data_IF_210749122288
#
_entry.id   IF_210749122288
#
_cell.length_a   1.000
_cell.length_b   1.000
_cell.length_c   1.000
_cell.angle_alpha   90.00
_cell.angle_beta   90.00
_cell.angle_gamma   90.00
#
_symmetry.space_group_name_H-M   'P 1'
#
loop_
_entity.id
_entity.type
_entity.pdbx_description
1 polymer ?
#
# COMPACT_ATOMS: atom_id res chain seq x y z
N UNK A 1 45.57 -49.89 -12.49
CA UNK A 1 44.84 -49.32 -11.61
C UNK A 1 44.10 -47.60 -11.98
N UNK A 2 43.40 -47.51 -11.94
CA UNK A 2 42.30 -46.22 -12.64
C UNK A 2 41.84 -45.65 -11.62
N UNK A 3 42.07 -44.57 -11.21
CA UNK A 3 41.66 -43.78 -10.50
C UNK A 3 39.84 -43.17 -11.18
N UNK A 4 38.85 -43.53 -10.51
CA UNK A 4 37.94 -42.49 -11.42
C UNK A 4 37.92 -41.55 -10.43
N UNK A 5 38.04 -40.19 -10.64
CA UNK A 5 37.39 -38.74 -10.39
C UNK A 5 35.98 -38.64 -9.98
N UNK A 6 35.55 -38.75 -9.00
CA UNK A 6 34.30 -38.51 -8.51
C UNK A 6 33.97 -37.00 -9.04
N UNK A 7 33.20 -36.26 -9.81
CA UNK A 7 33.09 -34.93 -9.99
C UNK A 7 31.15 -34.93 -9.01
N UNK A 8 31.79 -34.04 -7.61
CA UNK A 8 30.46 -34.09 -6.88
C UNK A 8 30.16 -32.65 -7.21
N UNK A 9 28.86 -32.73 -8.03
CA UNK A 9 27.93 -31.16 -8.20
C UNK A 9 27.38 -31.36 -7.28
N UNK A 10 28.05 -29.90 -6.49
CA UNK A 10 27.22 -29.18 -5.67
C UNK A 10 26.18 -28.53 -6.50
N UNK A 11 24.67 -29.02 -6.42
CA UNK A 11 23.61 -27.87 -6.52
C UNK A 11 23.47 -27.20 -5.78
N UNK A 12 24.06 -25.41 -5.40
CA UNK A 12 23.55 -24.69 -4.73
C UNK A 12 22.59 -24.32 -5.58
N UNK A 13 21.18 -24.93 -4.66
CA UNK A 13 19.60 -24.19 -4.23
C UNK A 13 19.87 -22.92 -4.00
N UNK A 14 19.94 -21.72 -4.97
CA UNK A 14 19.03 -20.66 -4.66
C UNK A 14 18.13 -20.43 -4.17
N UNK A 15 18.05 -20.20 -2.98
CA UNK A 15 16.87 -20.48 -2.34
C UNK A 15 16.26 -18.50 -2.64
N UNK A 16 15.71 -18.45 -3.73
CA UNK A 16 14.71 -17.28 -3.78
C UNK A 16 13.78 -16.90 -2.67
N UNK A 17 14.52 -16.44 -1.85
CA UNK A 17 13.47 -15.61 -0.69
C UNK A 17 12.23 -14.72 -1.54
N UNK A 18 10.65 -15.29 -1.15
CA UNK A 18 9.72 -14.09 -1.59
C UNK A 18 10.23 -13.08 -1.06
N UNK A 19 10.32 -12.04 -2.02
CA UNK A 19 10.66 -10.65 -1.37
C UNK A 19 9.49 -10.26 -0.89
N UNK A 20 9.29 -9.72 0.09
CA UNK A 20 7.96 -9.06 0.91
C UNK A 20 7.39 -8.07 -0.29
N UNK A 21 6.46 -8.71 -1.00
CA UNK A 21 5.65 -7.66 -2.20
C UNK A 21 4.44 -7.15 -0.88
N UNK A 22 4.63 -5.73 -1.19
CA UNK A 22 3.58 -5.13 -0.31
C UNK A 22 2.09 -5.43 -1.29
N UNK A 23 0.47 -4.52 -1.12
CA UNK A 23 -0.53 -5.05 -2.00
C UNK A 23 0.51 -5.18 -2.96
N UNK A 24 0.22 -6.29 -4.31
CA UNK A 24 0.67 -6.44 -5.39
C UNK A 24 0.21 -5.65 -6.75
N UNK A 25 1.12 -5.75 -8.05
CA UNK A 25 0.59 -4.44 -8.53
C UNK A 25 -0.12 -4.29 -8.87
N UNK A 26 -1.50 -4.92 -8.89
CA UNK A 26 -3.06 -4.75 -9.16
C UNK A 26 -3.36 -3.82 -7.93
N UNK A 27 -2.80 -4.31 -6.66
CA UNK A 27 -3.70 -3.42 -5.84
C UNK A 27 -3.52 -1.92 -5.49
N UNK A 28 -2.19 -1.57 -6.22
CA UNK A 28 -1.68 -0.49 -6.11
C UNK A 28 -2.10 0.02 -7.41
N UNK A 29 -2.28 -0.67 -8.25
CA UNK A 29 -2.33 0.28 -9.53
C UNK A 29 -3.89 0.24 -9.38
N UNK A 30 -5.25 -0.22 -9.06
CA UNK A 30 -6.49 -0.07 -8.28
C UNK A 30 -6.56 1.08 -7.64
N UNK A 31 -5.38 1.07 -6.41
CA UNK A 31 -5.78 2.31 -4.92
C UNK A 31 -5.34 3.81 -5.91
N UNK A 32 -4.66 3.48 -6.76
CA UNK A 32 -3.69 5.02 -7.49
C UNK A 32 -4.74 5.40 -8.87
N UNK A 33 -4.98 4.15 -9.22
CA UNK A 33 -6.42 4.71 -10.66
C UNK A 33 -7.90 5.65 -9.58
N UNK A 34 -8.09 4.47 -8.77
CA UNK A 34 -9.22 5.61 -8.14
C UNK A 34 -9.21 6.85 -7.19
N UNK A 35 -7.48 6.97 -7.17
CA UNK A 35 -7.29 8.57 -6.82
C UNK A 35 -7.38 9.35 -7.39
N UNK A 36 -6.93 8.84 -8.93
CA UNK A 36 -7.06 9.92 -9.96
C UNK A 36 -8.18 10.29 -10.42
N UNK A 37 -9.16 9.29 -10.72
CA UNK A 37 -10.43 9.46 -10.57
C UNK A 37 -11.40 11.00 -9.51
N UNK A 38 -10.42 11.32 -8.92
CA UNK A 38 -10.91 11.54 -7.58
C UNK A 38 -10.41 12.93 -7.72
N UNK A 39 -9.38 13.41 -8.35
CA UNK A 39 -8.46 14.87 -8.14
C UNK A 39 -9.37 15.79 -8.90
N UNK A 40 -8.83 17.10 -7.73
CA UNK A 40 -9.17 18.30 -8.74
C UNK A 40 -8.06 18.78 -9.80
N UNK A 41 -8.99 19.46 -10.52
CA UNK A 41 -8.06 20.29 -11.64
C UNK A 41 -6.59 20.83 -11.42
N UNK A 42 -6.67 21.45 -10.16
CA UNK A 42 -5.24 21.62 -9.63
C UNK A 42 -4.14 20.81 -9.17
N UNK A 43 -4.69 19.83 -8.55
CA UNK A 43 -4.17 18.24 -8.58
C UNK A 43 -3.60 17.09 -9.43
N UNK A 44 -4.74 16.92 -10.55
CA UNK A 44 -4.37 16.62 -11.71
C UNK A 44 -2.98 17.20 -12.47
N UNK A 45 -3.07 18.41 -13.14
CA UNK A 45 -2.39 19.36 -13.65
C UNK A 45 -0.73 18.99 -12.82
N UNK A 46 -0.78 19.12 -11.52
CA UNK A 46 0.45 19.11 -10.65
C UNK A 46 1.06 17.13 -10.88
N UNK A 47 0.27 16.89 -10.89
CA UNK A 47 0.15 15.49 -10.84
C UNK A 47 1.14 14.87 -12.25
N UNK A 48 0.37 15.17 -13.17
CA UNK A 48 0.88 15.24 -14.05
C UNK A 48 2.14 15.90 -14.99
N UNK A 49 2.42 17.07 -14.14
CA UNK A 49 3.70 18.17 -14.66
C UNK A 49 4.43 16.78 -13.49
N UNK A 50 4.30 16.78 -12.46
CA UNK A 50 5.97 15.83 -11.82
C UNK A 50 6.04 14.52 -12.35
N UNK A 51 5.01 13.50 -13.02
CA UNK A 51 5.06 12.48 -13.28
C UNK A 51 6.16 12.63 -14.35
N UNK A 52 7.31 11.67 -14.62
CA UNK A 52 8.00 11.55 -15.92
C UNK A 52 7.28 11.37 -17.39
N UNK A 53 7.68 11.67 -18.38
CA UNK A 53 6.97 11.89 -19.51
C UNK A 53 6.48 10.28 -20.50
N UNK A 54 6.92 9.17 -19.75
CA UNK A 54 6.73 8.32 -19.97
C UNK A 54 5.91 7.66 -19.93
N UNK A 55 5.22 8.07 -18.43
CA UNK A 55 3.89 8.04 -17.25
C UNK A 55 2.56 8.43 -18.20
N UNK A 56 2.91 9.22 -19.50
CA UNK A 56 1.34 9.87 -20.47
C UNK A 56 0.44 10.36 -19.19
N UNK A 57 1.00 11.17 -17.59
CA UNK A 57 0.17 11.62 -16.77
C UNK A 57 -0.68 10.53 -16.08
N UNK A 58 -0.38 8.99 -16.00
CA UNK A 58 -0.92 7.84 -15.52
C UNK A 58 0.16 7.41 -14.66
N UNK A 59 -0.45 8.04 -12.84
CA UNK A 59 0.36 7.80 -11.77
C UNK A 59 -0.13 6.37 -11.41
N UNK A 60 -1.09 6.04 -11.70
CA UNK A 60 -1.46 4.19 -11.28
C UNK A 60 -0.69 3.42 -12.13
N UNK A 61 -0.10 3.70 -13.38
CA UNK A 61 0.61 2.46 -13.94
C UNK A 61 2.61 2.56 -12.98
N UNK A 62 2.36 3.95 -12.47
CA UNK A 62 3.97 3.71 -11.30
C UNK A 62 3.67 3.82 -9.78
N UNK A 63 2.49 3.13 -9.92
CA UNK A 63 2.28 3.40 -8.17
C UNK A 63 3.36 2.31 -7.51
N UNK A 64 3.49 1.12 -8.25
CA UNK A 64 4.58 0.23 -7.67
C UNK A 64 5.32 -0.01 -7.69
N UNK A 65 5.82 1.20 -8.73
CA UNK A 65 7.35 1.45 -8.58
C UNK A 65 8.50 1.62 -7.06
N UNK A 66 7.99 2.08 -6.07
CA UNK A 66 8.84 1.65 -4.95
C UNK A 66 9.19 0.74 -4.50
N UNK A 67 8.42 -0.87 -5.07
CA UNK A 67 9.14 -1.60 -4.33
C UNK A 67 9.29 -2.67 -5.44
N UNK A 68 9.56 -1.85 -6.45
CA UNK A 68 10.29 -2.34 -8.12
C UNK A 68 11.87 -2.39 -7.54
N UNK A 69 12.11 -1.07 -6.98
CA UNK A 69 13.13 -0.14 -6.71
C UNK A 69 14.06 -0.51 -5.36
N UNK A 70 13.22 -1.16 -4.62
CA UNK A 70 13.84 -1.87 -2.62
C UNK A 70 14.52 -2.60 -2.75
N UNK A 71 15.07 -3.49 -4.16
CA UNK A 71 15.88 -4.25 -3.96
C UNK A 71 17.24 -3.66 -4.23
N UNK A 72 17.13 -2.23 -5.11
CA UNK A 72 18.61 -2.18 -5.28
C UNK A 72 19.63 -1.36 -4.28
N UNK A 73 20.37 -1.72 -4.57
CA UNK A 73 20.95 -0.99 -3.04
C UNK A 73 20.82 0.01 -2.85
N UNK A 74 20.90 1.36 -3.48
CA UNK A 74 20.60 2.54 -3.39
C UNK A 74 19.11 3.29 -2.36
N UNK A 75 18.37 2.04 -2.75
CA UNK A 75 16.97 2.03 -1.97
C UNK A 75 16.45 1.26 -1.01
N UNK A 76 17.53 0.16 -0.42
CA UNK A 76 17.18 -0.58 0.34
C UNK A 76 16.52 -0.04 2.07
N UNK A 77 17.42 1.01 1.90
CA UNK A 77 16.85 2.05 2.95
C UNK A 77 15.40 2.06 3.46
N UNK A 78 14.69 1.77 2.18
CA UNK A 78 13.16 2.28 2.01
C UNK A 78 12.36 1.08 3.04
N UNK A 79 13.19 -0.08 3.00
CA UNK A 79 12.29 -1.42 2.98
C UNK A 79 11.56 -1.21 4.24
N UNK A 80 11.96 -0.60 5.56
CA UNK A 80 10.80 -0.30 6.43
C UNK A 80 10.44 0.55 6.48
N UNK A 81 10.04 1.54 5.48
CA UNK A 81 8.73 1.83 5.22
C UNK A 81 7.65 1.80 4.85
N UNK A 82 7.25 0.35 4.40
CA UNK A 82 6.22 -0.13 3.76
C UNK A 82 5.57 -0.76 4.37
N UNK A 83 5.86 -1.12 5.81
CA UNK A 83 5.31 -1.16 7.07
C UNK A 83 5.13 -0.61 8.36
N UNK A 84 4.28 -1.51 9.00
CA UNK A 84 4.49 -0.94 10.91
C UNK A 84 4.68 -2.58 11.46
N UNK A 85 5.66 -2.80 12.25
CA UNK A 85 5.67 -3.96 13.08
C UNK A 85 5.19 -3.46 14.32
N UNK A 86 3.81 -4.19 14.41
CA UNK A 86 2.91 -4.11 15.81
C UNK A 86 3.44 -5.22 16.69
N UNK A 87 3.40 -4.51 17.87
CA UNK A 87 3.68 -6.02 18.76
C UNK A 87 2.57 -7.31 18.59
N UNK A 88 3.30 -8.96 18.79
CA UNK A 88 2.28 -9.38 18.85
C UNK A 88 1.02 -9.54 19.55
N UNK A 89 -0.27 -9.92 19.14
CA UNK A 89 -1.26 -9.83 19.62
C UNK A 89 -1.84 -8.90 20.19
N UNK A 90 -1.50 -7.55 20.15
CA UNK A 90 -1.71 -6.37 20.12
C UNK A 90 -2.53 -5.87 18.93
N UNK A 91 -3.76 -5.70 19.03
CA UNK A 91 -5.02 -5.08 18.07
C UNK A 91 -5.32 -3.44 18.29
N UNK A 92 -4.23 -3.13 18.03
CA UNK A 92 -4.52 -1.25 18.16
C UNK A 92 -2.52 -0.70 18.25
N UNK A 93 -2.70 -0.20 17.40
CA UNK A 93 -1.55 1.02 16.29
C UNK A 93 -1.16 1.98 17.85
N UNK A 94 -0.04 1.95 17.74
CA UNK A 94 0.57 3.35 18.71
C UNK A 94 2.05 3.87 17.80
N UNK A 95 1.89 5.22 17.69
CA UNK A 95 2.96 5.78 16.85
C UNK A 95 4.44 5.83 18.01
N UNK A 96 4.31 6.16 18.66
CA UNK A 96 5.58 6.04 19.70
C UNK A 96 5.94 4.75 20.08
N UNK A 97 4.93 3.85 20.01
CA UNK A 97 5.34 1.65 20.22
C UNK A 97 5.80 1.69 18.53
N UNK A 98 5.44 1.80 17.46
CA UNK A 98 5.10 0.91 16.81
C UNK A 98 5.77 1.36 15.13
N UNK A 99 5.80 2.95 15.53
CA UNK A 99 6.60 3.54 14.07
C UNK A 99 7.88 3.93 14.41
N UNK A 100 8.81 2.74 13.99
CA UNK A 100 10.13 2.97 13.88
C UNK A 100 11.10 1.65 13.14
N UNK A 101 11.79 1.68 12.89
CA UNK A 101 12.62 0.52 11.74
C UNK A 101 13.21 -0.58 13.07
N UNK A 102 13.87 -1.45 12.43
CA UNK A 102 14.59 -2.68 13.46
C UNK A 102 15.81 -2.19 14.67
N UNK A 103 16.13 -1.14 13.88
CA UNK A 103 17.08 -0.25 14.95
C UNK A 103 16.29 0.67 15.67
N UNK A 104 15.03 1.09 15.86
CA UNK A 104 14.28 1.83 16.54
C UNK A 104 14.61 3.31 16.59
N UNK A 105 14.82 3.42 14.97
CA UNK A 105 14.81 4.84 14.79
C UNK A 105 12.92 5.18 14.59
N UNK A 106 12.99 6.09 14.98
CA UNK A 106 11.32 6.87 14.92
C UNK A 106 11.19 7.10 13.52
N UNK A 107 9.46 7.04 13.78
CA UNK A 107 8.99 7.47 11.76
C UNK A 107 9.57 6.82 10.90
N UNK A 108 10.26 5.93 10.79
CA UNK A 108 11.09 5.09 9.78
C UNK A 108 9.96 3.41 9.77
N UNK A 109 8.78 3.76 9.56
CA UNK A 109 7.72 3.18 9.00
C UNK A 109 6.62 3.64 8.05
N UNK A 110 5.51 2.75 7.22
CA UNK A 110 4.40 3.66 6.90
C UNK A 110 3.98 4.97 7.12
N UNK A 111 3.36 5.15 8.24
CA UNK A 111 2.71 6.60 8.57
C UNK A 111 3.77 7.61 8.91
N UNK A 112 5.03 7.05 9.25
CA UNK A 112 5.74 8.11 9.05
C UNK A 112 6.69 8.70 7.51
N UNK A 113 6.48 7.59 6.45
CA UNK A 113 6.89 7.76 5.84
C UNK A 113 5.48 8.51 4.51
N UNK A 114 4.78 8.84 5.19
CA UNK A 114 3.27 9.32 4.53
C UNK A 114 3.52 10.40 5.03
N UNK A 115 3.62 10.64 6.09
CA UNK A 115 4.16 12.04 6.90
C UNK A 115 5.08 13.12 6.23
N UNK A 116 6.38 12.52 6.06
CA UNK A 116 7.63 12.79 5.39
C UNK A 116 7.69 13.42 4.21
N UNK A 117 6.46 12.79 2.84
CA UNK A 117 6.60 12.65 1.52
C UNK A 117 5.29 13.58 1.11
N UNK A 118 4.53 12.89 2.07
CA UNK A 118 3.13 14.09 2.10
C UNK A 118 3.83 15.77 2.02
N UNK A 119 4.71 15.71 3.68
CA UNK A 119 5.11 17.24 3.67
C UNK A 119 6.70 17.86 2.58
N UNK A 120 7.24 16.92 1.99
CA UNK A 120 8.00 17.67 0.80
C UNK A 120 7.26 17.71 -0.31
N UNK A 121 6.32 17.43 -0.72
CA UNK A 121 5.45 17.49 -1.62
C UNK A 121 4.10 19.06 -1.48
N UNK A 122 4.34 19.61 -0.27
CA UNK A 122 3.88 20.88 0.24
C UNK A 122 4.68 21.62 -0.08
N UNK A 123 6.01 21.70 -0.55
CA UNK A 123 7.15 22.36 -0.92
C UNK A 123 6.57 22.91 -2.61
N UNK A 124 5.73 22.39 -3.13
CA UNK A 124 5.49 22.21 -4.61
C UNK A 124 4.80 23.22 -4.88
N UNK A 125 4.60 24.17 -4.35
CA UNK A 125 4.31 26.01 -4.11
C UNK A 125 5.37 26.81 -3.50
N UNK A 126 6.52 26.33 -3.67
CA UNK A 126 7.18 27.29 -2.51
C UNK A 126 8.36 27.27 -3.22
N UNK A 127 9.13 28.22 -4.09
CA UNK A 127 10.03 27.92 -5.14
C UNK A 127 11.62 28.20 -4.05
N UNK A 128 11.28 28.46 -2.75
CA UNK A 128 12.45 28.30 -1.99
C UNK A 128 13.23 26.88 -1.51
N UNK A 129 12.07 25.87 -0.76
CA UNK A 129 11.77 24.82 -0.56
C UNK A 129 11.61 23.91 -1.50
N UNK A 130 11.28 24.09 -2.77
CA UNK A 130 11.47 23.22 -3.75
C UNK A 130 12.77 22.81 -4.83
N UNK A 131 13.63 23.30 -4.23
CA UNK A 131 15.08 23.09 -5.09
C UNK A 131 15.48 21.70 -4.06
N UNK A 132 15.33 21.39 -2.40
CA UNK A 132 15.48 20.77 -1.57
C UNK A 132 14.85 19.32 -1.99
N UNK A 133 14.09 18.89 -2.66
CA UNK A 133 12.90 18.05 -2.85
C UNK A 133 12.77 17.32 -4.25
N UNK A 134 13.21 15.99 -4.03
CA UNK A 134 12.60 15.23 -5.42
C UNK A 134 10.90 15.03 -5.21
N UNK A 135 10.23 16.05 -5.98
CA UNK A 135 8.63 16.12 -6.03
C UNK A 135 7.89 14.68 -6.81
N UNK A 136 9.12 14.52 -7.57
CA UNK A 136 8.57 12.94 -8.41
C UNK A 136 8.68 11.73 -7.18
N UNK A 137 9.76 11.60 -7.15
CA UNK A 137 9.98 10.79 -5.90
C UNK A 137 9.24 10.36 -4.79
N UNK A 138 8.68 12.05 -4.28
CA UNK A 138 8.07 12.16 -3.24
C UNK A 138 6.58 12.12 -3.18
N UNK A 139 6.15 11.70 -4.80
CA UNK A 139 4.53 11.81 -5.18
C UNK A 139 4.57 10.14 -5.56
N UNK A 140 6.04 9.40 -6.06
CA UNK A 140 5.68 7.72 -6.25
C UNK A 140 5.45 7.28 -4.56
N UNK A 141 6.19 7.65 -3.72
CA UNK A 141 6.33 6.96 -2.78
C UNK A 141 4.96 7.00 -1.80
N UNK A 142 4.88 8.71 -1.69
CA UNK A 142 3.39 8.98 -1.13
C UNK A 142 2.23 7.88 -1.78
N UNK A 143 2.16 8.07 -2.59
CA UNK A 143 1.07 7.27 -3.75
C UNK A 143 1.07 5.91 -3.26
N UNK A 144 2.12 4.96 -3.14
CA UNK A 144 2.76 3.82 -2.86
C UNK A 144 1.89 3.62 -1.50
N UNK A 145 2.91 4.09 -0.60
CA UNK A 145 2.67 4.25 0.71
C UNK A 145 1.21 3.91 1.26
N UNK A 146 0.37 5.27 0.37
CA UNK A 146 -1.06 5.26 0.91
C UNK A 146 -1.79 3.92 0.72
N UNK A 147 -0.87 3.31 -0.27
CA UNK A 147 -2.06 1.77 -0.87
C UNK A 147 -1.50 0.81 0.58
N UNK A 148 0.03 0.78 0.92
CA UNK A 148 0.67 -0.22 2.32
C UNK A 148 -0.22 0.14 3.28
N UNK A 149 -0.85 1.21 3.74
CA UNK A 149 -0.85 1.41 5.00
C UNK A 149 -2.67 0.86 4.85
N UNK A 150 -3.12 0.62 3.61
CA UNK A 150 -4.26 0.06 3.76
C UNK A 150 -4.53 -1.53 3.60
N UNK A 151 -3.75 -1.98 3.31
CA UNK A 151 -3.53 -3.31 3.27
C UNK A 151 -3.16 -3.80 5.10
N UNK A 152 -4.04 -4.34 5.73
CA UNK A 152 -4.09 -4.99 7.20
C UNK A 152 -2.54 -5.80 7.76
N UNK A 153 -2.19 -6.61 6.89
CA UNK A 153 -1.28 -7.07 7.33
C UNK A 153 0.64 -6.35 7.15
N UNK A 154 0.22 -5.09 6.77
CA UNK A 154 0.93 -4.20 6.58
C UNK A 154 1.14 -3.26 8.21
N UNK A 155 0.34 -3.44 8.99
CA UNK A 155 0.31 -3.22 10.32
C UNK A 155 0.05 -4.17 10.99
N UNK A 156 0.75 -5.48 10.59
CA UNK A 156 0.60 -7.18 11.41
C UNK A 156 1.84 -7.04 12.27
N UNK A 157 1.99 -8.37 12.84
CA UNK A 157 2.48 -8.90 14.11
C UNK A 157 4.04 -8.62 13.68
N UNK A 158 4.82 -8.51 14.27
CA UNK A 158 6.17 -8.26 14.27
C UNK A 158 6.60 -9.58 14.42
N UNK A 159 6.09 -10.59 15.46
CA UNK A 159 6.99 -12.09 15.40
C UNK A 159 6.29 -12.73 13.93
N UNK A 160 5.92 -12.76 13.37
CA UNK A 160 5.32 -13.16 12.04
C UNK A 160 5.40 -12.65 10.51
N UNK A 161 5.99 -11.24 10.67
CA UNK A 161 6.41 -10.43 9.81
C UNK A 161 5.12 -9.86 8.76
N UNK A 162 4.14 -9.75 9.59
CA UNK A 162 2.55 -9.24 9.37
C UNK A 162 2.35 -10.33 8.15
N UNK A 163 2.02 -11.49 8.68
CA UNK A 163 2.12 -13.04 8.48
C UNK A 163 2.58 -13.55 6.99
N UNK A 164 4.02 -12.95 7.24
CA UNK A 164 4.82 -13.94 5.79
C UNK A 164 5.20 -15.25 6.85
N UNK A 165 5.60 -15.39 7.83
CA UNK A 165 5.77 -16.80 8.06
C UNK A 165 4.92 -17.93 8.23
N UNK A 166 3.01 -17.22 8.05
CA UNK A 166 2.30 -18.66 8.35
C UNK A 166 1.87 -18.63 6.49
N UNK A 167 2.65 -19.84 7.01
CA UNK A 167 2.71 -20.83 5.54
C UNK A 167 0.98 -21.31 5.38
N UNK A 168 0.40 -21.07 4.10
CA UNK A 168 -0.95 -21.68 4.26
C UNK A 168 -1.48 -21.56 2.84
N UNK A 169 -1.83 -22.68 2.22
CA UNK A 169 -2.41 -23.09 1.19
C UNK A 169 -4.03 -22.01 0.45
N UNK A 170 -3.69 -21.57 -0.20
CA UNK A 170 -5.05 -20.62 -0.97
C UNK A 170 -5.14 -21.60 -1.98
N UNK A 171 -6.36 -22.13 -1.49
CA UNK A 171 -6.96 -23.52 -2.62
C UNK A 171 -5.99 -24.57 -2.28
N UNK A 172 -5.46 -24.93 -3.13
CA UNK A 172 -3.94 -25.85 -3.31
C UNK A 172 -3.23 -25.53 -3.51
N UNK A 173 -2.44 -24.03 -3.55
CA UNK A 173 -1.40 -23.45 -4.13
C UNK A 173 -0.64 -23.23 -2.55
N UNK A 174 0.32 -23.47 -1.97
CA UNK A 174 1.06 -23.21 -0.99
C UNK A 174 1.85 -21.68 -1.28
N UNK A 175 1.32 -20.85 -0.27
CA UNK A 175 1.56 -19.65 0.03
C UNK A 175 2.04 -19.36 1.60
N UNK A 176 2.47 -17.59 1.80
CA UNK A 176 2.05 -17.19 2.59
C UNK A 176 0.71 -16.38 3.05
N UNK A 177 0.44 -16.11 4.52
CA UNK A 177 -1.00 -15.52 4.45
C UNK A 177 -0.85 -14.01 4.19
N UNK A 178 0.58 -13.08 4.33
CA UNK A 178 0.85 -11.94 3.81
C UNK A 178 0.29 -11.99 1.89
N UNK A 179 1.24 -12.91 1.29
CA UNK A 179 0.74 -12.91 0.10
C UNK A 179 -0.67 -12.98 -0.14
N UNK A 180 -1.13 -13.63 0.32
CA UNK A 180 -2.83 -14.62 0.15
C UNK A 180 -3.42 -12.47 0.24
N UNK A 181 -3.15 -11.72 0.68
CA UNK A 181 -3.92 -10.61 1.29
C UNK A 181 -3.24 -10.07 0.05
N UNK A 182 -2.27 -9.68 -0.07
CA UNK A 182 -1.64 -9.02 -1.30
C UNK A 182 -1.99 -8.77 -2.54
N UNK A 183 -1.71 -10.01 -3.27
CA UNK A 183 -2.13 -10.81 -4.40
C UNK A 183 -3.58 -11.69 -4.41
N UNK A 184 -3.71 -12.86 -3.99
CA UNK A 184 -4.62 -13.83 -4.15
C UNK A 184 -5.77 -13.71 -4.04
N UNK A 185 -6.23 -12.70 -3.07
CA UNK A 185 -7.69 -12.39 -2.89
C UNK A 185 -8.27 -11.55 -4.21
N UNK A 186 -7.23 -10.20 -4.42
CA UNK A 186 -7.87 -9.72 -5.46
C UNK A 186 -7.87 -10.33 -7.28
N UNK A 187 -6.62 -11.25 -7.32
CA UNK A 187 -6.45 -12.14 -8.71
C UNK A 187 -7.18 -12.85 -8.78
N UNK A 188 -7.65 -13.56 -7.45
CA UNK A 188 -9.57 -14.42 -7.39
C UNK A 188 -10.58 -14.01 -7.79
N UNK A 189 -10.55 -12.48 -7.53
CA UNK A 189 -12.17 -11.54 -7.23
C UNK A 189 -11.82 -11.34 -9.02
N UNK A 190 -10.45 -11.05 -10.04
CA UNK A 190 -10.69 -10.67 -10.76
C UNK A 190 -11.12 -11.42 -12.00
N UNK A 191 -10.77 -13.11 -11.59
CA UNK A 191 -11.16 -14.26 -12.26
C UNK A 191 -12.75 -14.35 -12.04
N UNK A 192 -12.95 -14.23 -11.05
CA UNK A 192 -14.51 -14.86 -10.42
C UNK A 192 -15.42 -13.70 -10.55
N UNK A 193 -15.39 -12.70 -10.76
CA UNK A 193 -16.27 -11.54 -10.43
C UNK A 193 -16.18 -10.48 -12.18
N UNK A 194 -14.59 -10.16 -12.25
CA UNK A 194 -14.55 -9.10 -13.39
C UNK A 194 -13.78 -9.25 -14.46
N UNK A 195 -14.13 -10.34 -14.79
CA UNK A 195 -14.08 -11.18 -15.97
C UNK A 195 -12.36 -11.08 -16.46
N UNK A 196 -11.62 -10.96 -15.50
CA UNK A 196 -10.25 -11.13 -15.73
C UNK A 196 -9.89 -9.54 -16.20
N UNK A 197 -10.65 -8.59 -15.62
CA UNK A 197 -10.29 -7.10 -16.35
C UNK A 197 -10.06 -6.32 -15.05
N UNK A 198 -8.82 -5.82 -14.79
CA UNK A 198 -8.97 -4.63 -13.67
C UNK A 198 -9.56 -3.44 -13.92
N UNK A 199 -9.80 -3.07 -15.25
CA UNK A 199 -10.88 -1.99 -15.21
C UNK A 199 -12.27 -2.20 -14.63
N UNK A 200 -12.99 -3.36 -14.88
CA UNK A 200 -13.93 -3.33 -14.23
C UNK A 200 -14.38 -3.76 -12.89
N UNK A 201 -12.85 -4.37 -12.34
CA UNK A 201 -13.39 -4.26 -10.37
C UNK A 201 -12.89 -2.43 -10.68
N UNK A 202 -12.51 -1.91 -11.05
CA UNK A 202 -11.94 -0.63 -10.48
C UNK A 202 -13.40 0.79 -10.92
N UNK A 203 -13.91 0.26 -11.86
CA UNK A 203 -15.40 0.58 -11.75
C UNK A 203 -16.54 0.16 -11.43
N UNK A 204 -16.40 -1.24 -10.35
CA UNK A 204 -17.40 -1.83 -9.28
C UNK A 204 -17.28 -0.97 -8.37
N UNK A 205 -15.91 -0.39 -7.70
CA UNK A 205 -15.69 -0.05 -6.55
C UNK A 205 -15.34 1.00 -6.57
N UNK A 206 -15.52 2.02 -8.02
CA UNK A 206 -16.31 3.30 -7.99
C UNK A 206 -17.19 3.88 -7.61
N UNK A 207 -18.23 3.02 -9.06
CA UNK A 207 -19.58 2.66 -8.27
C UNK A 207 -20.22 3.04 -7.30
N UNK A 208 -19.52 1.85 -6.08
CA UNK A 208 -19.73 1.66 -4.94
C UNK A 208 -19.48 2.89 -4.02
N UNK A 209 -18.71 3.77 -4.40
CA UNK A 209 -18.20 5.29 -3.78
C UNK A 209 -19.40 6.19 -3.54
N UNK A 210 -19.40 6.17 -5.35
CA UNK A 210 -20.72 7.19 -5.73
C UNK A 210 -22.05 6.85 -5.25
N UNK A 211 -21.97 6.12 -5.16
CA UNK A 211 -24.14 5.49 -4.61
C UNK A 211 -23.93 5.17 -3.31
N UNK A 212 -22.60 5.84 -2.62
CA UNK A 212 -22.77 5.39 -1.43
C UNK A 212 -23.07 4.52 -0.42
N UNK A 213 -22.57 3.52 -0.87
CA UNK A 213 -22.99 2.11 -0.09
C UNK A 213 -22.46 1.88 0.92
N UNK A 214 -21.62 3.02 1.30
CA UNK A 214 -20.85 3.15 2.71
C UNK A 214 -21.31 4.34 3.26
N UNK A 215 -21.60 4.10 4.00
CA UNK A 215 -22.22 5.23 4.75
C UNK A 215 -20.90 6.48 5.28
N UNK A 216 -20.04 5.72 5.45
CA UNK A 216 -18.72 6.39 5.63
C UNK A 216 -17.67 7.20 5.06
N UNK A 217 -17.89 7.24 3.24
CA UNK A 217 -17.50 7.87 2.77
C UNK A 217 -16.67 9.16 2.39
N UNK A 218 -18.27 10.11 3.04
CA UNK A 218 -17.62 11.76 3.36
C UNK A 218 -16.42 11.66 4.32
N UNK A 219 -16.02 10.90 5.17
CA UNK A 219 -15.62 10.70 6.14
C UNK A 219 -14.33 10.48 5.61
N UNK A 220 -13.74 9.36 5.26
CA UNK A 220 -12.83 8.86 4.86
C UNK A 220 -11.55 9.69 4.34
N UNK A 221 -11.75 10.93 3.61
CA UNK A 221 -11.17 11.75 2.96
C UNK A 221 -10.57 13.14 4.27
N UNK A 222 -11.26 13.40 5.55
CA UNK A 222 -11.31 13.82 6.58
C UNK A 222 -9.92 13.68 7.45
N UNK A 223 -9.28 14.76 7.44
CA UNK A 223 -8.22 14.82 8.82
C UNK A 223 -9.11 15.57 10.15
N UNK A 224 -9.24 14.88 10.97
CA UNK A 224 -10.05 16.37 12.35
C UNK A 224 -9.06 16.87 12.99
N UNK A 225 -7.83 17.37 12.37
CA UNK A 225 -6.95 18.42 12.67
C UNK A 225 -6.36 19.38 11.69
N UNK A 226 -6.99 19.32 10.91
CA UNK A 226 -6.44 20.38 9.30
C UNK A 226 -5.17 20.03 9.12
N UNK A 227 -4.49 18.75 9.17
CA UNK A 227 -3.70 17.86 9.06
C UNK A 227 -3.68 18.14 7.41
N UNK A 228 -2.03 17.57 6.63
CA UNK A 228 -2.46 17.66 5.28
C UNK A 228 -2.98 15.84 4.90
N UNK A 229 -2.38 15.02 5.71
CA UNK A 229 -2.45 13.93 6.16
C UNK A 229 -2.91 12.87 7.31
N UNK A 230 -3.36 12.13 8.02
CA UNK A 230 -3.78 11.82 8.51
C UNK A 230 -3.65 10.17 9.08
N UNK A 231 -1.87 9.72 8.62
CA UNK A 231 -1.82 8.18 8.87
C UNK A 231 -2.32 6.93 10.40
N UNK A 232 -2.31 7.48 11.28
CA UNK A 232 -1.77 6.80 12.52
C UNK A 232 -3.91 6.16 12.57
N UNK A 233 -4.61 7.17 12.04
CA UNK A 233 -6.18 6.58 12.14
C UNK A 233 -5.79 4.93 11.13
N UNK A 234 -5.36 5.38 9.57
CA UNK A 234 -5.11 4.39 9.04
C UNK A 234 -4.52 3.24 9.11
N UNK A 235 -3.32 3.32 10.16
CA UNK A 235 -2.47 2.39 10.43
C UNK A 235 -4.03 1.50 11.84
N UNK A 236 -4.30 2.39 12.71
CA UNK A 236 -5.46 1.61 13.53
C UNK A 236 -6.31 0.97 13.37
N UNK A 237 -6.92 1.21 11.94
CA UNK A 237 -8.21 0.56 11.48
C UNK A 237 -7.48 -0.61 10.49
N UNK A 238 -5.92 -0.52 10.25
CA UNK A 238 -5.49 -1.76 9.65
C UNK A 238 -5.30 -2.92 10.33
N UNK A 239 -4.71 -2.25 11.82
CA UNK A 239 -4.21 -3.53 12.85
C UNK A 239 -5.49 -4.25 12.98
N UNK A 240 -6.67 -3.35 13.23
CA UNK A 240 -8.03 -3.70 13.62
C UNK A 240 -8.61 -5.16 13.11
N UNK A 241 -8.69 -4.92 11.69
CA UNK A 241 -8.65 -5.20 10.41
C UNK A 241 -7.79 -7.07 10.37
N UNK A 242 -6.72 -6.75 10.39
CA UNK A 242 -5.57 -7.49 10.84
C UNK A 242 -6.22 -8.63 11.59
N UNK A 243 -6.48 -8.09 12.75
CA UNK A 243 -7.19 -9.19 14.00
C UNK A 243 -7.91 -9.88 13.82
N UNK A 244 -9.07 -8.81 13.16
CA UNK A 244 -10.53 -9.13 13.01
C UNK A 244 -10.74 -10.54 11.79
N UNK A 245 -10.08 -10.48 10.76
CA UNK A 245 -10.04 -10.85 9.59
C UNK A 245 -9.16 -11.58 8.67
N UNK A 246 -7.84 -10.84 8.89
CA UNK A 246 -6.35 -11.46 8.47
C UNK A 246 -6.63 -12.68 8.96
N UNK A 247 -6.15 -12.44 10.13
CA UNK A 247 -5.20 -13.52 11.36
C UNK A 247 -6.80 -14.92 11.35
N UNK A 248 -7.41 -14.78 11.33
CA UNK A 248 -8.84 -15.08 12.07
C UNK A 248 -9.38 -16.15 11.06
N UNK A 249 -8.80 -17.96 11.02
CA UNK A 249 -8.73 -19.15 10.82
C UNK A 249 -7.98 -18.97 9.52
N UNK A 250 -6.97 -18.38 9.68
CA UNK A 250 -5.34 -18.51 9.08
C UNK A 250 -4.17 -19.14 9.76
N UNK A 251 -4.21 -20.24 10.50
CA UNK A 251 -3.13 -20.84 10.89
C UNK A 251 -2.30 -21.68 10.47
N UNK A 252 -0.97 -21.64 10.45
CA UNK A 252 -0.26 -22.49 9.74
C UNK A 252 -0.79 -23.19 9.10
N UNK A 253 -0.33 -24.12 7.81
CA UNK A 253 -1.02 -25.32 7.22
C UNK A 253 -2.31 -25.33 7.02
N UNK A 254 -3.28 -24.20 7.19
CA UNK A 254 -4.55 -24.22 6.94
C UNK A 254 -5.00 -24.33 5.55
N UNK A 255 -5.96 -24.48 5.21
CA UNK A 255 -6.11 -24.21 3.57
C UNK A 255 -7.52 -23.26 3.69
N UNK A 256 -7.38 -22.28 3.05
CA UNK A 256 -8.04 -20.69 2.66
C UNK A 256 -8.59 -21.37 1.64
N UNK A 257 -9.87 -21.31 1.51
CA UNK A 257 -10.98 -21.53 0.49
C UNK A 257 -11.95 -20.49 -0.04
N UNK A 258 -13.10 -20.96 -0.56
CA UNK A 258 -13.82 -19.80 -0.55
C UNK A 258 -14.63 -19.33 0.33
N UNK A 259 -14.82 -19.78 1.48
CA UNK A 259 -15.47 -18.98 2.70
C UNK A 259 -14.29 -18.06 3.24
N UNK A 260 -13.12 -18.23 3.29
CA UNK A 260 -11.88 -17.48 3.21
C UNK A 260 -11.82 -16.38 2.45
N UNK A 261 -12.06 -16.63 1.03
CA UNK A 261 -12.01 -15.33 0.58
C UNK A 261 -13.43 -14.48 0.17
N UNK A 262 -14.56 -15.02 0.23
CA UNK A 262 -15.44 -14.71 0.08
C UNK A 262 -15.54 -13.45 0.97
N UNK A 263 -15.11 -14.26 2.54
CA UNK A 263 -15.98 -13.28 3.87
C UNK A 263 -14.79 -11.77 3.81
N UNK A 264 -13.45 -11.94 2.94
CA UNK A 264 -12.62 -11.45 3.36
C UNK A 264 -12.47 -10.41 2.20
N UNK A 265 -13.40 -10.45 0.40
CA UNK A 265 -13.06 -9.63 -0.67
C UNK A 265 -13.92 -8.34 -0.27
N UNK A 266 -14.81 -8.31 0.47
CA UNK A 266 -15.49 -6.80 0.65
C UNK A 266 -14.54 -5.98 1.35
N UNK A 267 -14.11 -6.44 2.68
CA UNK A 267 -12.81 -5.97 3.12
C UNK A 267 -11.62 -5.63 2.32
N UNK A 268 -11.08 -6.50 1.78
CA UNK A 268 -10.03 -5.79 0.69
C UNK A 268 -10.26 -4.80 -0.63
N UNK A 269 -11.91 -4.87 -1.27
CA UNK A 269 -12.54 -4.03 -1.76
C UNK A 269 -12.45 -2.27 -0.98
N UNK A 270 -13.07 -2.56 0.14
CA UNK A 270 -13.56 -1.53 0.86
C UNK A 270 -11.60 -0.60 1.17
N UNK A 271 -10.85 -1.57 1.53
CA UNK A 271 -9.42 -0.68 1.88
C UNK A 271 -8.92 -0.37 0.62
N UNK A 272 -9.28 -1.07 -0.75
CA UNK A 272 -8.62 -0.36 -1.74
C UNK A 272 -9.33 0.98 -2.59
N UNK A 273 -10.54 0.58 -1.68
CA UNK A 273 -11.16 2.29 -2.02
C UNK A 273 -11.12 3.42 -0.90
N UNK A 274 -10.77 3.12 0.23
CA UNK A 274 -10.45 3.66 1.05
C UNK A 274 -8.84 4.43 1.12
N UNK A 275 -8.02 3.64 0.29
CA UNK A 275 -6.75 4.39 -0.02
C UNK A 275 -6.47 5.00 -1.07
N UNK A 276 -7.33 4.98 -1.99
CA UNK A 276 -8.11 5.76 -3.33
C UNK A 276 -8.47 7.44 -2.94
N UNK A 277 -9.64 7.21 -2.04
CA UNK A 277 -10.09 8.43 -2.06
C UNK A 277 -9.20 9.14 -0.62
N UNK A 278 -8.69 8.44 0.18
CA UNK A 278 -7.43 9.12 0.94
C UNK A 278 -6.62 9.63 0.17
N UNK A 279 -5.68 9.10 -0.58
CA UNK A 279 -4.65 9.78 -1.37
C UNK A 279 -4.87 10.78 -2.01
N UNK A 280 -6.46 10.55 -3.21
CA UNK A 280 -6.66 12.11 -3.89
C UNK A 280 -7.11 13.19 -2.91
N UNK A 281 -7.59 13.29 -1.35
CA UNK A 281 -7.95 14.04 -0.53
C UNK A 281 -6.56 14.82 -0.18
N UNK A 282 -5.23 13.66 -0.06
CA UNK A 282 -4.10 14.38 0.32
C UNK A 282 -3.86 15.52 -1.13
N UNK A 283 -3.70 14.86 -2.11
CA UNK A 283 -3.01 15.16 -3.03
C UNK A 283 -3.73 16.34 -3.59
N UNK A 284 -5.00 16.50 -3.48
CA UNK A 284 -5.93 17.69 -3.58
C UNK A 284 -5.71 18.84 -2.26
N UNK A 285 -5.24 18.43 -1.09
CA UNK A 285 -5.09 19.44 -0.35
C UNK A 285 -3.98 19.98 -0.84
N UNK A 286 -2.79 19.12 -1.10
CA UNK A 286 -1.37 19.44 -1.11
C UNK A 286 -1.12 20.25 -2.54
N UNK A 287 -2.34 19.97 -3.40
CA UNK A 287 -1.72 21.16 -4.64
C UNK A 287 -3.05 21.94 -5.29
N UNK A 288 -4.21 22.09 -4.18
CA UNK A 288 -5.01 23.51 -4.15
C UNK A 288 -4.35 24.57 -4.39
N UNK A 289 -4.26 25.58 -5.25
CA UNK A 289 -3.62 26.93 -4.96
C UNK A 289 -4.62 27.21 -4.18
N UNK A 290 -3.44 28.35 -3.21
CA UNK A 290 -4.24 29.30 -2.92
C UNK A 290 -5.09 30.11 -3.29
N UNK A 291 -6.47 30.06 -3.01
CA UNK A 291 -7.18 30.88 -3.65
C UNK A 291 -6.99 32.48 -3.24
N UNK A 292 -6.36 32.77 -4.48
CA UNK A 292 -6.84 35.04 -4.11
C UNK A 292 -7.64 35.18 -4.08
N UNK A 293 -7.59 35.61 -2.59
CA UNK A 293 -9.04 36.43 -2.48
C UNK A 293 -8.95 38.09 -2.86
N UNK A 294 -9.28 38.49 -3.78
CA UNK A 294 -9.31 39.55 -4.94
C UNK A 294 -10.23 40.46 -3.87
N UNK A 295 -9.55 40.86 -2.67
CA UNK A 295 -10.15 42.24 -2.36
C UNK A 295 -10.74 42.78 -3.36
N UNK A 296 -11.88 43.05 -3.66
CA UNK A 296 -12.74 44.44 -4.82
C UNK A 296 -12.85 45.59 -3.40
#
# INVERSE_FOLDING_TARGET
>A
MGARLGFVCCLLFLQILPGVVCWGKEGHYVTCKIAQELFTEDADAAVKKLLPGHAEGDLAGLCSWPDEIRHQYKWRWTGPLHYIDTPDFKCNYDCCRDCHDSHHHKDRCVAGAIYNYSTQLTAYNDPERLQNYNLTEALLFLSHFMGDIHQPLHVGFTGDEGGNTIIVRWYRRKTNLHHVWDNMIIESALKKFYDSDISVMIKAIQQDIQEGKSADIPPWGNCKSNHTVCPNPYASESIGLACKYAYRNATPGSTLGDEYFLDRLPIVEKRLAQGGVRLAATLNRIFTSPTTISTT
#
